data_IF_290457594217
#
_entry.id   IF_290457594217
#
_cell.length_a   1.000
_cell.length_b   1.000
_cell.length_c   1.000
_cell.angle_alpha   90.00
_cell.angle_beta   90.00
_cell.angle_gamma   90.00
#
_symmetry.space_group_name_H-M   'P 1'
#
loop_
_entity.id
_entity.type
_entity.pdbx_description
1 polymer ?
#
# COMPACT_ATOMS: atom_id res chain seq x y z
N UNK A 1 -16.90 24.76 -0.16
CA UNK A 1 -16.46 23.76 -1.07
C UNK A 1 -16.83 22.77 -0.81
N UNK A 2 -17.70 22.25 -2.39
CA UNK A 2 -18.39 21.35 -2.25
C UNK A 2 -18.35 19.46 -2.38
N UNK A 3 -17.85 19.28 -1.98
CA UNK A 3 -16.98 18.06 -2.15
C UNK A 3 -16.57 17.34 -0.46
N UNK A 4 -16.47 16.49 -0.63
CA UNK A 4 -15.49 15.43 1.00
C UNK A 4 -14.32 15.87 1.15
N UNK A 5 -13.57 16.14 2.39
CA UNK A 5 -12.29 16.12 2.49
C UNK A 5 -12.39 15.08 3.61
N UNK A 6 -11.48 14.08 2.60
CA UNK A 6 -10.92 12.99 3.63
C UNK A 6 -9.32 12.77 3.54
N UNK A 7 -9.38 12.12 4.38
CA UNK A 7 -7.72 12.13 5.02
C UNK A 7 -7.57 10.32 5.27
N UNK A 8 -6.74 9.36 4.87
CA UNK A 8 -6.61 8.06 5.49
C UNK A 8 -5.53 8.27 5.97
N UNK A 9 -4.82 7.46 7.04
CA UNK A 9 -3.61 7.00 7.57
C UNK A 9 -3.23 5.75 7.88
N UNK A 10 -2.58 4.93 6.64
CA UNK A 10 -2.79 3.80 6.69
C UNK A 10 -1.17 2.92 7.64
N UNK A 11 -2.00 2.57 8.93
CA UNK A 11 -0.54 1.83 9.80
C UNK A 11 -0.33 0.21 9.21
N UNK A 12 0.54 -0.33 10.09
CA UNK A 12 0.44 -1.49 9.88
C UNK A 12 -0.56 -2.89 10.15
N UNK A 13 -1.46 -2.31 11.23
CA UNK A 13 -3.18 -3.23 11.83
C UNK A 13 -4.24 -2.50 11.52
N UNK A 14 -3.84 -1.09 11.26
CA UNK A 14 -5.14 -0.47 11.60
C UNK A 14 -4.77 0.78 10.14
N UNK A 15 -6.00 1.47 9.77
CA UNK A 15 -6.43 2.33 8.76
C UNK A 15 -6.98 3.41 9.31
N UNK A 16 -6.66 4.68 9.85
CA UNK A 16 -7.42 5.61 10.27
C UNK A 16 -7.35 6.71 9.21
N UNK A 17 -9.34 6.77 9.55
CA UNK A 17 -10.00 7.33 8.26
C UNK A 17 -10.42 8.63 8.73
N UNK A 18 -10.53 9.73 8.31
CA UNK A 18 -10.98 11.26 9.05
C UNK A 18 -11.72 11.94 7.94
N UNK A 19 -12.85 12.30 8.15
CA UNK A 19 -13.68 12.95 6.72
C UNK A 19 -14.64 13.92 7.28
N UNK A 20 -14.27 14.94 6.19
CA UNK A 20 -15.50 16.43 6.90
C UNK A 20 -16.65 16.38 6.02
N UNK A 21 -17.62 16.22 5.82
CA UNK A 21 -19.24 15.92 4.71
C UNK A 21 -18.73 17.66 3.67
N UNK A 22 -19.40 17.76 2.50
CA UNK A 22 -19.55 18.68 2.13
C UNK A 22 -20.10 20.20 2.79
N UNK A 23 -19.49 21.29 2.79
CA UNK A 23 -20.21 22.04 3.61
C UNK A 23 -19.86 22.34 5.00
N UNK A 24 -19.36 21.35 5.58
CA UNK A 24 -19.43 21.28 7.07
C UNK A 24 -18.25 21.43 7.43
N UNK A 25 -17.95 22.23 8.79
CA UNK A 25 -16.64 22.03 9.63
C UNK A 25 -16.30 20.88 10.38
N UNK A 26 -14.70 21.31 10.61
CA UNK A 26 -14.02 20.60 11.51
C UNK A 26 -14.66 19.95 12.65
N UNK A 27 -15.87 20.31 13.34
CA UNK A 27 -16.60 20.02 14.32
C UNK A 27 -17.38 18.72 14.46
N UNK A 28 -17.90 18.24 12.80
CA UNK A 28 -18.76 17.86 11.99
C UNK A 28 -17.86 16.44 11.79
N UNK A 29 -16.94 16.76 11.70
CA UNK A 29 -15.69 15.24 11.16
C UNK A 29 -16.08 14.10 11.80
N UNK A 30 -15.92 13.10 10.82
CA UNK A 30 -16.19 11.73 11.19
C UNK A 30 -14.94 11.09 11.37
N UNK A 31 -14.98 10.00 11.80
CA UNK A 31 -13.27 9.43 12.01
C UNK A 31 -14.16 7.56 11.99
N UNK A 32 -13.26 7.26 11.41
CA UNK A 32 -13.84 5.46 11.21
C UNK A 32 -12.55 5.02 11.01
N UNK A 33 -12.76 3.65 11.68
CA UNK A 33 -11.32 3.08 11.27
C UNK A 33 -11.51 1.45 11.03
N UNK A 34 -10.50 1.42 10.40
CA UNK A 34 -11.07 -0.07 9.18
C UNK A 34 -9.20 -0.87 9.30
N UNK A 35 -9.93 -2.42 9.04
CA UNK A 35 -8.00 -3.58 9.48
C UNK A 35 -7.12 -2.49 8.30
N UNK A 36 -5.94 -2.68 7.82
CA UNK A 36 -4.81 -2.25 7.36
C UNK A 36 -4.96 -3.60 5.97
N UNK A 37 -5.73 -4.58 6.97
CA UNK A 37 -6.04 -5.73 5.56
C UNK A 37 -6.82 -5.43 4.27
N UNK A 38 -7.57 -4.51 4.30
CA UNK A 38 -8.91 -4.25 3.69
C UNK A 38 -10.08 -5.11 4.29
N UNK A 39 -10.35 -5.15 5.54
CA UNK A 39 -11.24 -5.99 6.00
C UNK A 39 -12.13 -5.01 6.83
N UNK A 40 -13.12 -5.27 7.19
CA UNK A 40 -14.05 -4.49 8.17
C UNK A 40 -14.69 -5.81 9.22
N UNK A 41 -14.47 -5.82 10.85
CA UNK A 41 -14.90 -6.29 11.47
C UNK A 41 -16.05 -6.25 11.84
N UNK A 42 -16.68 -6.85 12.07
CA UNK A 42 -18.26 -6.64 12.71
C UNK A 42 -18.53 -7.49 13.83
N UNK A 43 -19.24 -7.49 15.05
CA UNK A 43 -19.61 -8.70 15.85
C UNK A 43 -20.69 -9.08 15.39
N UNK A 44 -20.65 -10.32 14.99
CA UNK A 44 -22.28 -11.39 15.39
C UNK A 44 -23.15 -11.43 16.58
N UNK A 45 -23.69 -10.74 16.79
CA UNK A 45 -24.62 -10.89 18.07
C UNK A 45 -25.54 -11.83 18.46
N UNK A 46 -26.26 -12.32 16.96
CA UNK A 46 -27.56 -13.11 17.12
C UNK A 46 -27.28 -13.90 15.41
N UNK A 47 -27.74 -15.17 15.46
CA UNK A 47 -28.51 -15.56 14.53
C UNK A 47 -30.01 -15.52 13.97
N UNK A 48 -30.57 -14.90 13.53
CA UNK A 48 -32.05 -14.89 13.26
C UNK A 48 -32.74 -15.54 12.33
N UNK A 49 -31.93 -16.62 11.59
CA UNK A 49 -32.27 -17.62 10.53
C UNK A 49 -30.59 -17.73 9.88
N UNK A 50 -30.68 -19.06 9.03
CA UNK A 50 -29.85 -19.69 8.58
C UNK A 50 -29.06 -18.91 7.49
N UNK A 51 -29.68 -17.62 7.23
CA UNK A 51 -29.38 -16.53 6.23
C UNK A 51 -28.97 -15.12 6.87
N UNK A 52 -29.94 -15.10 7.94
CA UNK A 52 -29.84 -13.34 8.32
C UNK A 52 -28.99 -13.32 9.92
N UNK A 53 -28.06 -12.16 9.64
CA UNK A 53 -27.46 -11.79 11.03
C UNK A 53 -27.32 -10.61 11.50
N UNK A 54 -27.95 -11.09 12.77
CA UNK A 54 -27.90 -9.62 13.73
C UNK A 54 -26.47 -9.23 14.33
N UNK A 55 -25.90 -8.31 13.73
CA UNK A 55 -24.97 -7.23 13.49
C UNK A 55 -24.26 -6.38 14.81
N UNK A 56 -23.33 -6.11 15.66
CA UNK A 56 -23.29 -4.82 16.02
C UNK A 56 -21.72 -4.48 15.56
N UNK A 57 -22.60 -3.06 14.80
CA UNK A 57 -21.57 -2.28 13.70
C UNK A 57 -20.98 -1.28 14.82
N UNK A 58 -19.15 -0.91 14.49
CA UNK A 58 -18.67 0.06 15.10
C UNK A 58 -19.26 1.89 15.26
N UNK A 59 -19.37 2.17 15.99
CA UNK A 59 -19.95 3.46 16.68
C UNK A 59 -18.92 4.72 15.24
N UNK A 60 -19.87 5.25 15.04
CA UNK A 60 -19.40 6.17 13.30
C UNK A 60 -19.38 5.74 11.92
N UNK A 61 -19.37 4.35 11.81
CA UNK A 61 -19.65 4.24 10.41
C UNK A 61 -21.07 4.57 9.97
N UNK A 62 -21.07 5.11 9.00
CA UNK A 62 -22.63 5.16 7.69
C UNK A 62 -22.81 4.35 7.33
N UNK A 63 -23.86 3.26 7.78
CA UNK A 63 -24.02 1.96 6.82
C UNK A 63 -25.48 2.25 6.33
N UNK A 64 -26.09 3.03 5.84
CA UNK A 64 -27.08 3.38 5.16
C UNK A 64 -28.13 1.63 4.57
N UNK A 65 -29.26 1.73 3.93
CA UNK A 65 -29.85 0.46 3.69
C UNK A 65 -28.90 -0.36 2.22
N UNK A 66 -28.43 -1.42 2.30
CA UNK A 66 -27.86 -1.80 1.55
C UNK A 66 -26.78 -1.40 1.28
N UNK A 67 -25.74 -0.98 2.47
CA UNK A 67 -24.65 -0.98 2.39
C UNK A 67 -23.16 -1.85 1.87
N UNK A 68 -23.69 -3.17 2.89
CA UNK A 68 -22.83 -4.10 2.97
C UNK A 68 -23.74 -5.41 2.10
N UNK A 69 -24.33 -4.68 0.48
CA UNK A 69 -24.57 -5.71 -0.25
C UNK A 69 -23.59 -5.71 -1.47
N UNK A 70 -22.73 -6.77 -1.63
CA UNK A 70 -21.45 -6.96 -2.79
C UNK A 70 -20.37 -7.69 -2.32
N UNK A 71 -20.28 -7.31 -0.46
CA UNK A 71 -19.19 -7.47 0.19
C UNK A 71 -19.13 -8.90 0.08
N UNK A 72 -18.13 -9.53 0.97
CA UNK A 72 -18.24 -11.20 1.13
C UNK A 72 -17.85 -11.27 2.72
N UNK A 73 -17.95 -12.63 2.98
CA UNK A 73 -17.42 -12.83 4.41
C UNK A 73 -16.88 -14.64 4.34
N UNK A 74 -16.18 -14.83 4.87
CA UNK A 74 -15.80 -15.84 4.81
C UNK A 74 -15.97 -16.76 6.77
N UNK A 75 -16.99 -17.99 6.09
CA UNK A 75 -17.47 -18.79 7.20
C UNK A 75 -17.46 -20.22 6.89
N UNK A 76 -16.33 -20.88 7.87
CA UNK A 76 -16.03 -22.13 7.89
C UNK A 76 -15.58 -22.90 6.26
N UNK A 77 -14.96 -21.59 6.20
CA UNK A 77 -13.63 -21.68 4.74
C UNK A 77 -14.35 -21.33 3.11
N UNK A 78 -16.03 -20.51 3.53
CA UNK A 78 -16.78 -20.93 2.74
C UNK A 78 -16.86 -19.00 1.99
N UNK A 79 -16.04 -18.42 1.31
CA UNK A 79 -17.06 -16.86 0.73
C UNK A 79 -18.08 -17.06 0.80
N UNK A 80 -19.38 -15.94 1.38
CA UNK A 80 -20.67 -15.90 1.33
C UNK A 80 -21.03 -14.46 0.87
N UNK A 81 -21.74 -14.54 0.34
CA UNK A 81 -21.96 -13.00 -0.58
C UNK A 81 -22.79 -12.47 0.51
N UNK A 82 -22.53 -10.77 0.96
CA UNK A 82 -24.16 -10.23 1.58
C UNK A 82 -24.29 -9.56 0.36
N UNK A 83 -26.05 -9.92 0.72
CA UNK A 83 -26.75 -9.59 -0.64
C UNK A 83 -27.49 -8.46 0.18
N UNK A 84 -28.06 -7.96 1.47
CA UNK A 84 -28.38 -6.94 1.71
C UNK A 84 -28.12 -6.53 2.95
N UNK A 85 -28.50 -5.22 3.63
CA UNK A 85 -28.06 -5.25 5.23
C UNK A 85 -29.30 -3.88 5.59
N UNK A 86 -29.71 -4.01 6.36
CA UNK A 86 -31.09 -3.32 6.82
C UNK A 86 -30.47 -2.82 7.90
N UNK A 87 -30.12 -1.35 8.32
CA UNK A 87 -29.22 -0.83 9.14
C UNK A 87 -29.95 -0.23 10.51
N UNK A 88 -31.65 -0.40 10.17
CA UNK A 88 -32.60 -0.05 11.25
C UNK A 88 -32.92 -1.06 12.32
N UNK A 89 -32.44 -2.27 11.83
CA UNK A 89 -32.44 -4.03 12.20
C UNK A 89 -31.46 -4.39 12.66
N UNK A 90 -29.92 -3.47 11.96
CA UNK A 90 -28.61 -3.95 12.28
C UNK A 90 -28.59 -5.89 11.55
N UNK A 91 -29.50 -6.04 10.86
CA UNK A 91 -29.13 -7.49 10.16
C UNK A 91 -28.70 -7.24 8.78
N UNK A 92 -28.02 -8.28 8.56
CA UNK A 92 -27.27 -8.71 7.49
C UNK A 92 -28.04 -9.96 7.01
N UNK A 93 -28.07 -9.72 5.78
CA UNK A 93 -28.47 -11.27 4.79
C UNK A 93 -27.31 -11.50 3.64
N UNK A 94 -26.61 -13.16 4.17
CA UNK A 94 -26.19 -13.81 3.07
C UNK A 94 -26.86 -14.58 1.98
N UNK A 95 -25.99 -14.70 1.17
CA UNK A 95 -26.33 -15.79 -0.41
C UNK A 95 -26.63 -17.12 0.19
N UNK A 96 -25.74 -17.27 0.79
CA UNK A 96 -26.11 -19.08 1.27
C UNK A 96 -25.94 -19.22 2.31
N UNK A 97 -26.33 -20.19 3.40
CA UNK A 97 -26.83 -20.70 4.46
C UNK A 97 -25.75 -20.55 5.39
N UNK A 98 -25.69 -20.20 6.66
CA UNK A 98 -24.00 -20.14 7.82
C UNK A 98 -24.66 -21.16 9.26
N UNK A 99 -25.01 -22.82 8.66
CA UNK A 99 -25.16 -23.94 9.60
C UNK A 99 -24.09 -23.84 10.66
N UNK A 100 -23.01 -23.32 10.79
CA UNK A 100 -22.08 -23.27 11.24
C UNK A 100 -21.44 -22.33 12.42
N UNK A 101 -22.04 -21.13 12.00
CA UNK A 101 -21.80 -19.98 12.54
C UNK A 101 -22.47 -19.68 13.93
N UNK A 102 -21.52 -19.52 14.90
CA UNK A 102 -22.27 -19.59 16.55
C UNK A 102 -22.32 -17.88 16.80
N UNK A 103 -23.13 -17.50 17.53
CA UNK A 103 -23.61 -16.16 18.53
C UNK A 103 -23.28 -16.44 19.79
N UNK A 104 -22.33 -15.60 20.49
CA UNK A 104 -21.37 -14.08 19.77
C UNK A 104 -20.40 -14.50 19.44
N UNK A 105 -20.27 -13.91 17.89
CA UNK A 105 -18.73 -14.16 17.51
C UNK A 105 -17.71 -13.24 17.06
N UNK A 106 -17.23 -12.99 16.01
CA UNK A 106 -16.72 -11.88 14.95
C UNK A 106 -16.39 -12.41 13.66
N UNK A 107 -17.16 -11.50 12.59
CA UNK A 107 -17.33 -11.90 11.07
C UNK A 107 -16.25 -10.76 10.43
N UNK A 108 -14.98 -11.39 9.22
CA UNK A 108 -14.94 -9.81 8.56
C UNK A 108 -15.27 -10.02 7.16
N UNK A 109 -15.83 -8.55 7.36
CA UNK A 109 -16.52 -8.34 6.01
C UNK A 109 -15.48 -7.30 4.96
N UNK A 110 -15.39 -8.29 3.68
CA UNK A 110 -14.71 -7.76 2.56
C UNK A 110 -15.33 -7.49 1.21
N UNK A 111 -14.53 -6.36 0.71
CA UNK A 111 -14.50 -6.32 -1.25
C UNK A 111 -13.31 -6.94 -2.53
N UNK A 112 -12.68 -6.86 -1.55
CA UNK A 112 -11.07 -6.86 -2.38
C UNK A 112 -10.79 -5.49 -2.55
N UNK A 113 -11.00 -4.53 -1.79
CA UNK A 113 -10.15 -2.95 -1.97
C UNK A 113 -9.49 -3.21 -0.88
N UNK A 114 -9.29 -1.97 -0.95
CA UNK A 114 -7.51 -1.40 -0.41
C UNK A 114 -8.10 -0.65 1.02
N UNK A 115 -7.88 -0.83 2.64
CA UNK A 115 -8.42 -0.41 3.32
C UNK A 115 -8.97 1.18 3.17
N UNK A 116 -7.96 2.46 3.14
CA UNK A 116 -8.44 3.63 2.46
C UNK A 116 -9.41 3.68 2.09
N UNK A 117 -9.95 2.96 0.73
CA UNK A 117 -11.33 2.94 0.30
C UNK A 117 -12.17 2.63 0.90
N UNK A 118 -12.17 1.29 1.97
CA UNK A 118 -13.01 0.98 2.56
C UNK A 118 -13.28 1.90 3.49
N UNK A 119 -12.32 2.88 4.28
CA UNK A 119 -12.68 3.68 4.88
C UNK A 119 -13.30 5.05 4.86
N UNK A 120 -13.29 5.35 3.22
CA UNK A 120 -13.82 6.43 2.16
C UNK A 120 -15.58 5.95 2.39
N UNK A 121 -15.88 4.68 2.22
CA UNK A 121 -16.66 4.34 1.95
C UNK A 121 -17.85 4.20 2.96
N UNK A 122 -17.10 4.01 4.51
CA UNK A 122 -18.17 4.22 5.66
C UNK A 122 -18.25 5.64 5.91
N UNK A 123 -17.36 6.63 5.44
CA UNK A 123 -17.34 7.68 5.32
C UNK A 123 -18.95 8.34 5.00
N UNK A 124 -18.70 7.97 3.56
CA UNK A 124 -19.45 8.62 2.67
C UNK A 124 -20.71 7.94 2.96
N UNK A 125 -20.66 6.76 3.26
CA UNK A 125 -22.07 5.92 3.10
C UNK A 125 -22.59 5.12 1.73
N UNK A 126 -21.07 4.94 0.44
CA UNK A 126 -21.09 4.70 -0.35
C UNK A 126 -21.08 3.26 -0.50
N UNK A 127 -21.88 2.42 -1.23
CA UNK A 127 -21.85 0.75 -0.91
C UNK A 127 -20.59 0.48 -1.97
N UNK A 128 -20.04 -0.50 -2.27
CA UNK A 128 -19.40 -1.51 -2.91
C UNK A 128 -18.90 -0.75 -4.86
N UNK A 129 -20.19 -0.53 -4.77
CA UNK A 129 -20.42 -0.56 -6.32
C UNK A 129 -20.59 0.53 -7.07
N UNK A 130 -21.11 1.60 -6.08
CA UNK A 130 -21.35 3.04 -6.03
C UNK A 130 -20.19 4.08 -6.40
N UNK A 131 -20.21 4.78 -7.34
CA UNK A 131 -19.49 5.67 -7.82
C UNK A 131 -18.97 6.53 -6.52
N UNK A 132 -18.19 7.03 -5.85
CA UNK A 132 -18.01 8.08 -5.02
C UNK A 132 -18.58 9.73 -5.03
N UNK A 133 -19.10 10.09 -3.96
CA UNK A 133 -19.68 11.55 -4.22
C UNK A 133 -18.36 12.25 -4.63
N UNK A 134 -17.99 13.18 -5.23
CA UNK A 134 -17.01 14.51 -5.45
C UNK A 134 -16.25 14.45 -3.79
N UNK A 135 -14.72 13.83 -4.01
CA UNK A 135 -13.85 14.48 -2.88
C UNK A 135 -12.80 14.75 -3.25
N UNK A 136 -12.17 15.19 -2.09
CA UNK A 136 -10.74 15.59 -1.68
C UNK A 136 -10.31 14.41 -1.33
N UNK A 137 -9.50 13.28 -1.88
CA UNK A 137 -8.63 12.56 -0.66
C UNK A 137 -6.97 12.54 -0.31
N UNK A 138 -6.84 12.40 0.95
CA UNK A 138 -5.38 12.52 1.03
C UNK A 138 -4.74 11.08 1.73
N UNK A 139 -4.00 10.46 0.98
CA UNK A 139 -2.99 9.25 1.63
C UNK A 139 -2.21 9.55 2.41
N UNK A 140 -1.97 8.93 3.92
CA UNK A 140 -0.50 9.19 4.20
C UNK A 140 -0.55 7.32 4.47
N UNK A 141 0.93 6.63 4.00
CA UNK A 141 1.14 5.22 4.49
C UNK A 141 3.00 5.42 4.54
N UNK A 142 2.47 4.49 5.74
CA UNK A 142 4.44 3.79 6.17
C UNK A 142 4.66 2.34 5.16
N UNK A 143 4.16 1.81 3.91
CA UNK A 143 4.15 0.79 3.00
C UNK A 143 5.47 1.32 2.51
N UNK A 144 5.66 2.18 1.82
CA UNK A 144 7.05 3.01 1.57
C UNK A 144 8.04 2.47 1.90
N UNK A 145 7.93 3.25 3.70
CA UNK A 145 9.46 3.04 4.67
C UNK A 145 9.20 1.82 5.43
N UNK A 146 8.24 0.63 5.26
CA UNK A 146 8.20 -0.77 5.93
C UNK A 146 9.07 -0.93 4.94
N UNK A 147 8.36 -1.40 3.89
CA UNK A 147 9.34 -1.71 2.86
C UNK A 147 11.01 -1.82 2.68
N UNK A 148 11.58 -0.70 3.01
CA UNK A 148 12.83 -0.02 2.60
C UNK A 148 13.38 -0.99 4.71
N UNK A 149 13.17 -0.50 5.52
CA UNK A 149 13.54 -1.48 6.43
C UNK A 149 13.21 -2.37 6.75
N UNK A 150 12.34 -3.05 6.25
CA UNK A 150 12.30 -4.74 6.39
C UNK A 150 12.92 -5.36 5.01
N UNK A 151 13.51 -4.32 4.15
CA UNK A 151 14.23 -4.89 3.18
C UNK A 151 12.99 -5.69 2.26
N UNK A 152 12.30 -5.65 1.68
CA UNK A 152 10.62 -5.92 1.31
C UNK A 152 10.42 -5.27 -0.23
N UNK A 153 11.72 -4.94 -0.79
CA UNK A 153 11.71 -4.31 -2.33
C UNK A 153 11.71 -5.68 -3.06
N UNK A 154 11.71 -5.07 -4.48
CA UNK A 154 12.05 -5.64 -5.95
C UNK A 154 13.60 -5.77 -5.41
N UNK A 155 14.35 -7.17 -6.28
CA UNK A 155 15.44 -6.85 -6.41
C UNK A 155 15.26 -5.89 -8.03
N UNK A 156 16.82 -5.43 -7.13
CA UNK A 156 17.38 -4.27 -8.32
C UNK A 156 18.62 -4.15 -8.83
N UNK A 157 18.41 -4.00 -10.08
CA UNK A 157 20.04 -4.27 -11.06
C UNK A 157 20.64 -2.31 -10.24
N UNK A 158 21.80 -1.94 -10.26
CA UNK A 158 22.56 -0.93 -10.15
C UNK A 158 23.26 -0.89 -11.45
N UNK A 159 22.89 -0.12 -12.34
CA UNK A 159 23.64 1.26 -13.38
C UNK A 159 24.58 1.85 -12.97
N UNK A 160 25.62 1.74 -12.94
CA UNK A 160 27.12 3.03 -12.85
C UNK A 160 27.94 2.97 -13.53
N UNK A 161 29.08 4.21 -13.65
CA UNK A 161 29.56 3.96 -14.17
C UNK A 161 30.87 3.64 -14.14
N UNK A 162 31.52 2.94 -14.61
CA UNK A 162 32.60 2.33 -14.67
C UNK A 162 34.13 2.45 -13.75
N UNK A 163 34.23 1.80 -13.02
CA UNK A 163 35.05 2.14 -11.51
C UNK A 163 34.54 2.25 -10.59
N UNK A 164 33.55 2.62 -10.41
CA UNK A 164 32.35 3.03 -9.37
C UNK A 164 31.46 1.91 -8.99
N UNK A 165 31.85 0.26 -9.50
CA UNK A 165 30.97 -0.66 -9.14
C UNK A 165 30.70 -0.62 -7.29
N UNK A 166 31.57 -0.56 -6.20
CA UNK A 166 31.95 -0.11 -4.96
C UNK A 166 31.13 1.23 -4.59
N UNK A 167 30.82 2.25 -5.31
CA UNK A 167 30.52 3.42 -4.47
C UNK A 167 29.51 2.96 -3.44
N UNK A 168 28.39 2.44 -3.26
CA UNK A 168 27.23 2.67 -2.36
C UNK A 168 27.80 1.66 -1.41
N UNK A 169 28.64 0.66 -1.56
CA UNK A 169 29.28 -0.17 -0.63
C UNK A 169 30.59 0.40 0.32
N UNK A 170 31.25 1.25 -0.32
CA UNK A 170 32.39 2.25 0.77
C UNK A 170 30.97 3.51 0.95
N UNK A 171 30.17 3.72 0.50
CA UNK A 171 29.70 4.70 1.20
C UNK A 171 30.20 6.43 1.55
N UNK A 172 30.09 7.08 2.17
CA UNK A 172 30.81 8.32 2.61
C UNK A 172 31.89 8.13 3.90
N UNK A 173 31.87 6.57 4.00
CA UNK A 173 33.18 6.27 5.75
C UNK A 173 32.57 6.98 6.85
N UNK A 174 31.39 7.45 7.01
CA UNK A 174 31.27 7.62 8.43
C UNK A 174 31.10 6.72 9.45
N UNK A 175 31.60 6.91 10.31
CA UNK A 175 31.51 5.90 11.49
C UNK A 175 31.36 6.01 12.81
N UNK A 176 29.56 5.98 12.72
CA UNK A 176 29.23 6.13 14.23
C UNK A 176 30.13 5.48 15.39
N UNK A 177 30.50 4.42 15.33
CA UNK A 177 31.74 4.09 16.69
C UNK A 177 32.68 4.20 15.97
N UNK A 178 33.84 5.01 15.84
CA UNK A 178 34.84 5.57 15.31
C UNK A 178 36.00 4.25 15.75
N UNK A 179 35.84 3.69 17.15
CA UNK A 179 36.88 2.48 18.25
C UNK A 179 36.30 1.39 17.56
N UNK A 180 35.51 1.46 17.09
CA UNK A 180 34.62 0.19 16.76
C UNK A 180 35.52 -0.95 16.69
N UNK A 181 36.46 -2.26 16.73
CA UNK A 181 36.95 -3.60 15.97
C UNK A 181 36.32 -3.76 15.23
N UNK A 182 34.97 -4.23 15.24
CA UNK A 182 34.47 -5.11 14.17
C UNK A 182 33.28 -3.67 13.63
N UNK A 183 33.78 -3.20 12.76
CA UNK A 183 32.88 -2.15 12.18
C UNK A 183 31.70 -3.23 10.92
N UNK A 184 30.23 -2.73 11.59
CA UNK A 184 29.26 -3.69 10.66
C UNK A 184 28.44 -2.49 9.47
N UNK A 185 29.10 -3.03 8.30
CA UNK A 185 28.03 -2.08 7.42
C UNK A 185 26.89 -2.72 7.11
N UNK A 186 25.60 -1.76 6.67
CA UNK A 186 24.75 -1.96 5.78
C UNK A 186 25.11 -2.49 4.75
N UNK A 187 24.39 -4.08 3.98
CA UNK A 187 24.71 -4.26 2.63
C UNK A 187 23.97 -3.43 1.92
N UNK A 188 24.16 -3.38 0.66
CA UNK A 188 23.66 -2.55 -0.04
C UNK A 188 21.84 -2.90 -0.28
N UNK A 189 20.96 -2.14 -1.06
CA UNK A 189 20.21 -2.38 -1.60
C UNK A 189 19.62 -3.40 -2.90
N UNK A 190 20.81 -3.11 -3.48
CA UNK A 190 20.93 -3.42 -5.12
C UNK A 190 21.76 -5.21 -4.95
N UNK A 191 20.94 -5.86 -6.07
CA UNK A 191 21.46 -7.06 -5.86
C UNK A 191 22.16 -7.70 -6.90
N UNK A 192 22.53 -7.23 -7.97
CA UNK A 192 23.70 -6.74 -8.99
C UNK A 192 23.88 -5.30 -9.33
N UNK A 193 25.24 -5.39 -9.42
CA UNK A 193 25.83 -3.66 -10.51
C UNK A 193 26.19 -4.40 -11.36
N UNK A 194 26.21 -3.04 -12.33
CA UNK A 194 26.31 -3.16 -13.17
C UNK A 194 26.85 -2.01 -14.02
N UNK A 195 28.29 -2.14 -15.02
CA UNK A 195 29.26 -1.33 -14.85
C UNK A 195 29.29 -0.80 -16.72
N UNK A 196 28.71 0.60 -16.54
CA UNK A 196 28.56 0.85 -17.42
C UNK A 196 29.69 1.69 -18.15
N UNK A 197 30.47 1.50 -19.57
CA UNK A 197 31.66 2.55 -19.87
C UNK A 197 31.10 3.65 -21.12
N UNK A 198 31.10 4.57 -19.73
CA UNK A 198 30.87 5.84 -20.18
C UNK A 198 31.68 6.86 -19.34
N UNK A 199 32.19 8.33 -19.97
CA UNK A 199 32.36 8.92 -18.75
C UNK A 199 32.21 10.60 -19.51
N UNK A 200 31.55 11.56 -18.03
CA UNK A 200 31.64 12.43 -18.17
C UNK A 200 32.54 13.67 -17.01
N UNK A 201 33.22 14.56 -17.44
CA UNK A 201 33.86 15.36 -16.83
C UNK A 201 32.73 16.43 -15.86
N UNK A 202 33.71 17.19 -14.75
CA UNK A 202 32.58 17.88 -14.07
C UNK A 202 31.95 18.76 -14.46
N UNK A 203 32.10 19.44 -15.84
CA UNK A 203 31.29 20.61 -16.73
C UNK A 203 30.34 20.15 -17.49
N UNK A 204 30.06 18.24 -17.34
CA UNK A 204 29.13 17.47 -18.10
C UNK A 204 29.43 16.68 -19.66
N UNK A 205 30.86 17.39 -19.94
CA UNK A 205 31.01 17.04 -21.04
C UNK A 205 31.26 15.71 -21.17
N UNK A 206 31.20 14.93 -22.20
CA UNK A 206 32.09 13.50 -22.66
C UNK A 206 33.24 13.77 -22.64
N UNK A 207 33.67 12.76 -22.07
CA UNK A 207 35.43 12.72 -21.92
C UNK A 207 35.61 11.26 -22.52
N UNK A 208 34.52 10.22 -22.45
CA UNK A 208 34.28 9.03 -23.06
C UNK A 208 32.48 9.08 -23.30
N UNK A 209 32.19 8.11 -24.71
CA UNK A 209 31.13 8.26 -24.80
C UNK A 209 30.30 7.44 -24.37
N UNK A 210 28.71 7.11 -24.31
CA UNK A 210 28.31 5.82 -23.91
C UNK A 210 28.56 4.60 -24.86
N UNK A 211 28.96 3.41 -24.08
CA UNK A 211 29.19 2.46 -25.18
C UNK A 211 28.97 1.14 -24.63
N UNK A 212 28.26 0.18 -25.76
CA UNK A 212 27.68 -1.07 -25.73
C UNK A 212 28.04 -1.76 -24.84
N UNK A 213 27.86 -2.58 -23.87
CA UNK A 213 28.55 -3.87 -23.38
C UNK A 213 27.79 -4.37 -22.36
N UNK A 214 27.02 -3.61 -21.56
CA UNK A 214 26.27 -3.12 -20.45
C UNK A 214 24.71 -4.50 -20.41
N UNK A 215 24.44 -4.58 -21.53
CA UNK A 215 23.55 -5.20 -21.99
C UNK A 215 23.39 -6.66 -21.66
N UNK A 216 24.26 -7.29 -22.03
CA UNK A 216 25.04 -8.47 -21.52
C UNK A 216 24.86 -8.61 -19.88
N UNK A 217 24.83 -7.98 -19.01
CA UNK A 217 25.08 -8.41 -17.89
C UNK A 217 23.36 -7.85 -17.75
N UNK A 218 22.61 -6.91 -17.84
CA UNK A 218 21.51 -6.58 -17.96
C UNK A 218 20.72 -7.60 -18.54
N UNK A 219 20.97 -8.27 -19.62
CA UNK A 219 20.27 -9.54 -19.90
C UNK A 219 20.51 -10.83 -18.57
N UNK A 220 21.62 -11.15 -18.48
CA UNK A 220 21.59 -12.15 -17.59
C UNK A 220 20.81 -11.26 -16.00
N UNK A 221 20.51 -9.82 -15.76
CA UNK A 221 19.69 -10.13 -14.43
C UNK A 221 18.27 -10.12 -14.58
N UNK A 222 17.79 -10.05 -15.95
CA UNK A 222 16.42 -10.41 -16.24
C UNK A 222 16.36 -11.64 -16.18
N UNK A 223 17.54 -12.94 -16.71
CA UNK A 223 17.34 -13.73 -16.49
C UNK A 223 17.36 -14.30 -15.42
N UNK A 224 17.77 -13.85 -14.23
CA UNK A 224 17.99 -13.86 -12.85
C UNK A 224 16.64 -13.27 -12.10
N UNK A 225 16.11 -13.16 -12.75
CA UNK A 225 14.61 -12.54 -12.33
C UNK A 225 14.28 -11.34 -11.93
N UNK A 226 15.72 -10.35 -11.92
CA UNK A 226 15.51 -8.76 -11.29
C UNK A 226 14.48 -7.92 -12.63
N UNK A 227 13.75 -7.34 -12.07
CA UNK A 227 13.11 -6.78 -13.32
C UNK A 227 12.94 -5.07 -12.94
N UNK A 228 13.85 -4.79 -12.05
CA UNK A 228 14.08 -3.10 -11.60
C UNK A 228 15.28 -2.62 -11.95
N UNK A 229 15.81 -1.57 -12.50
CA UNK A 229 16.47 -1.14 -12.70
C UNK A 229 16.85 0.39 -11.99
N UNK A 230 17.73 0.63 -11.47
CA UNK A 230 18.34 2.09 -10.87
C UNK A 230 19.49 2.00 -11.88
N UNK A 231 19.32 3.53 -12.63
CA UNK A 231 20.52 4.08 -13.28
C UNK A 231 21.24 5.19 -12.70
N UNK A 232 22.39 5.82 -11.90
CA UNK A 232 23.31 6.42 -12.15
C UNK A 232 24.69 6.76 -12.41
N UNK A 233 25.02 7.28 -13.54
CA UNK A 233 26.23 7.54 -13.59
C UNK A 233 26.59 8.78 -13.19
N UNK A 234 27.55 8.90 -12.96
CA UNK A 234 29.06 10.29 -13.00
C UNK A 234 28.29 11.15 -13.50
N UNK A 235 27.92 12.70 -12.91
CA UNK A 235 27.54 13.86 -13.57
C UNK A 235 26.51 13.88 -14.30
N UNK A 236 25.56 12.89 -14.09
CA UNK A 236 24.66 12.78 -14.98
C UNK A 236 23.30 13.83 -14.76
N UNK A 237 22.88 14.61 -13.56
CA UNK A 237 22.65 15.70 -13.09
C UNK A 237 23.01 16.84 -13.75
N UNK A 238 24.01 16.82 -14.50
CA UNK A 238 24.88 17.80 -15.23
C UNK A 238 25.08 17.64 -16.63
N UNK A 239 24.32 16.50 -17.45
CA UNK A 239 24.12 16.01 -18.55
C UNK A 239 23.51 14.78 -18.41
N UNK A 240 22.46 14.35 -18.72
CA UNK A 240 21.63 13.09 -18.38
C UNK A 240 21.52 12.37 -19.46
N UNK A 241 22.28 13.32 -20.41
CA UNK A 241 21.80 12.15 -22.30
C UNK A 241 22.44 10.54 -22.00
N UNK A 242 23.60 10.54 -21.14
CA UNK A 242 23.95 8.95 -21.27
C UNK A 242 23.02 7.94 -20.38
N UNK A 243 22.37 8.69 -19.31
CA UNK A 243 21.46 7.45 -18.52
C UNK A 243 19.87 7.69 -19.53
N UNK A 244 19.58 8.45 -20.08
CA UNK A 244 18.07 8.05 -21.25
C UNK A 244 18.64 7.31 -22.05
N UNK A 245 19.87 7.17 -22.67
CA UNK A 245 19.85 6.58 -24.07
C UNK A 245 19.81 5.08 -23.58
#
# INVERSE_FOLDING_TARGET
>A
MNSWQISADTGGTFTDCFGIPPGASLDDARLVKVLSSGKLRVSVTELIDDHTLRLEIPEGWNTPNNFFAGFQTTIADKEILAVDWDHARSELRLQAPCPKLHAPSAIDLFTGEEAPVLGARLLTGTGPRDTFPPLDFRLGTTRGTNALLERKGAPVAFFVTRGFADLLVIGDQRRPDLFALAHHRPPPLYERVIEVDERLDADGRPIMPLHSGFEIEAKSALEAGIRVAAVALLHSYRNPEHEIA
#
